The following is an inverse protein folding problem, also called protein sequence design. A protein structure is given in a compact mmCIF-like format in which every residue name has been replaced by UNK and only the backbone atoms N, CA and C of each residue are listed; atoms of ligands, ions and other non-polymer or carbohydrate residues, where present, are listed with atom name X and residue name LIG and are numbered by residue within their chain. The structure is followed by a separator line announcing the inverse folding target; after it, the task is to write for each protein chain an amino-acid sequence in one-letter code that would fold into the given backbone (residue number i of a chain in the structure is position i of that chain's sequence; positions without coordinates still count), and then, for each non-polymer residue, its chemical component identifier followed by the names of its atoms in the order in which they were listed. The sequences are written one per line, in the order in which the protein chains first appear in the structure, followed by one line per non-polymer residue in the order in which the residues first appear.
data_IF_967621377619
#
_entry.id   IF_967621377619
#
_cell.length_a   1.000
_cell.length_b   1.000
_cell.length_c   1.000
_cell.angle_alpha   90.00
_cell.angle_beta   90.00
_cell.angle_gamma   90.00
#
_symmetry.space_group_name_H-M   'P 1'
#
loop_
_entity.id
_entity.type
_entity.pdbx_description
1 polymer ?
#
# COMPACT_ATOMS: atom_id res chain seq x y z
N UNK A 1 -6.68 11.61 -16.78
CA UNK A 1 -7.02 12.89 -16.86
C UNK A 1 -8.83 12.25 -16.39
N UNK A 2 -8.96 11.88 -15.12
CA UNK A 2 -10.33 11.72 -14.06
C UNK A 2 -10.37 13.16 -13.44
N UNK A 3 -11.88 13.57 -13.98
CA UNK A 3 -12.62 14.99 -13.27
C UNK A 3 -12.79 14.21 -11.75
N UNK A 4 -11.61 13.58 -11.21
CA UNK A 4 -11.86 13.67 -9.23
C UNK A 4 -12.46 15.32 -8.66
N UNK A 5 -13.26 15.21 -7.90
CA UNK A 5 -13.64 16.22 -7.35
C UNK A 5 -12.80 16.51 -6.62
N UNK A 6 -12.74 17.68 -5.55
CA UNK A 6 -11.94 17.39 -4.33
C UNK A 6 -11.95 17.03 -3.44
N UNK A 7 -12.91 16.46 -3.06
CA UNK A 7 -13.00 15.27 -1.84
C UNK A 7 -12.93 13.86 -2.19
N UNK A 8 -13.21 13.19 -4.08
CA UNK A 8 -12.73 12.30 -4.72
C UNK A 8 -11.39 12.09 -4.20
N UNK A 9 -10.40 13.44 -4.51
CA UNK A 9 -9.10 13.81 -4.49
C UNK A 9 -8.15 13.64 -3.15
N UNK A 10 -8.80 14.08 -2.28
CA UNK A 10 -8.72 14.37 -0.98
C UNK A 10 -8.81 12.66 -0.24
N UNK A 11 -9.92 11.72 -0.39
CA UNK A 11 -9.87 10.55 -0.24
C UNK A 11 -9.15 9.95 -0.92
N UNK A 12 -8.56 9.80 -1.95
CA UNK A 12 -7.58 8.97 -3.02
C UNK A 12 -6.36 9.38 -1.98
N UNK A 13 -6.06 11.15 -1.70
CA UNK A 13 -4.69 11.14 -1.35
C UNK A 13 -4.39 10.25 0.45
N UNK A 14 -5.53 10.34 0.93
CA UNK A 14 -5.44 9.73 2.02
C UNK A 14 -5.62 8.37 1.86
N UNK A 15 -6.04 7.68 0.72
CA UNK A 15 -5.94 5.85 0.72
C UNK A 15 -4.35 5.87 0.26
N UNK A 16 -3.75 6.73 -0.34
CA UNK A 16 -2.68 6.45 -0.67
C UNK A 16 -1.49 6.31 0.40
N UNK A 17 -1.73 7.19 1.39
CA UNK A 17 -0.93 7.16 3.04
C UNK A 17 -0.57 6.22 3.37
N UNK A 18 -2.02 5.95 3.76
CA UNK A 18 -2.35 4.36 4.17
C UNK A 18 -1.88 3.10 3.66
N UNK A 19 -1.92 3.12 2.23
CA UNK A 19 -1.39 1.67 1.57
C UNK A 19 0.65 2.04 1.62
N UNK A 20 1.16 3.01 1.55
CA UNK A 20 2.48 3.31 1.97
C UNK A 20 2.93 3.22 3.20
N UNK A 21 1.99 3.77 4.55
CA UNK A 21 2.08 3.08 5.53
C UNK A 21 2.13 1.70 5.89
N UNK A 22 1.04 0.88 5.13
CA UNK A 22 0.80 -0.80 5.50
C UNK A 22 2.24 -1.20 4.95
N UNK A 23 2.49 -0.82 3.49
CA UNK A 23 3.64 -1.56 2.69
C UNK A 23 5.07 -1.64 3.48
N UNK A 24 5.25 -0.53 4.25
CA UNK A 24 6.58 -0.23 5.07
C UNK A 24 6.27 -1.00 6.38
N UNK A 25 5.16 -1.15 6.97
CA UNK A 25 4.99 -1.85 8.47
C UNK A 25 5.30 -3.17 7.77
N UNK A 26 4.81 -3.90 6.70
CA UNK A 26 4.67 -5.43 6.54
C UNK A 26 6.58 -5.41 5.99
N UNK A 27 6.79 -4.53 5.01
CA UNK A 27 8.13 -4.99 5.26
C UNK A 27 9.09 -4.72 6.22
N UNK A 28 8.99 -3.92 6.79
CA UNK A 28 9.47 -4.09 8.36
C UNK A 28 8.98 -5.19 9.40
N UNK A 29 7.90 -5.76 9.28
CA UNK A 29 7.67 -7.01 9.75
C UNK A 29 8.12 -8.16 9.69
N UNK A 30 8.69 -8.40 8.32
CA UNK A 30 9.19 -9.60 7.12
C UNK A 30 10.87 -9.42 7.76
N UNK A 31 11.58 -8.31 8.04
CA UNK A 31 12.29 -8.13 8.02
C UNK A 31 12.96 -8.15 9.38
N UNK A 32 12.08 -8.18 10.72
CA UNK A 32 12.28 -8.51 11.84
C UNK A 32 11.83 -9.47 12.41
N UNK A 33 10.93 -10.90 11.44
CA UNK A 33 10.86 -11.52 12.37
C UNK A 33 11.64 -12.70 11.74
N UNK A 34 12.05 -13.55 12.77
CA UNK A 34 12.84 -14.86 13.01
C UNK A 34 12.34 -16.29 11.80
N UNK A 35 11.02 -16.36 11.55
CA UNK A 35 10.21 -17.52 11.40
C UNK A 35 9.93 -16.80 9.58
N UNK A 36 10.89 -18.07 8.63
CA UNK A 36 10.62 -17.88 7.54
C UNK A 36 9.53 -17.99 6.93
N UNK A 37 8.56 -18.57 7.66
CA UNK A 37 7.11 -18.93 7.14
C UNK A 37 6.04 -17.22 7.24
N UNK A 38 6.21 -16.76 8.61
CA UNK A 38 5.75 -15.74 9.04
C UNK A 38 6.10 -14.51 8.28
N UNK A 39 7.64 -14.51 7.45
CA UNK A 39 8.67 -13.38 6.57
C UNK A 39 7.73 -13.60 5.44
N UNK A 40 7.82 -14.82 5.04
CA UNK A 40 7.14 -14.79 3.42
C UNK A 40 6.11 -14.47 3.29
N UNK A 41 4.86 -14.39 4.44
CA UNK A 41 3.51 -14.20 4.20
C UNK A 41 3.50 -12.24 4.55
N UNK A 42 4.37 -11.73 5.30
CA UNK A 42 4.22 -10.62 5.53
C UNK A 42 4.61 -9.64 4.16
N UNK A 43 5.77 -10.28 3.56
CA UNK A 43 6.67 -10.32 2.37
C UNK A 43 5.05 -10.02 1.09
N UNK A 44 4.39 -11.49 0.87
CA UNK A 44 2.62 -11.27 -0.22
C UNK A 44 1.87 -10.22 0.46
N UNK A 45 1.94 -9.70 1.88
CA UNK A 45 1.17 -8.62 2.06
C UNK A 45 1.50 -7.35 1.34
N UNK A 46 2.93 -7.38 1.97
CA UNK A 46 3.38 -6.06 1.72
C UNK A 46 3.20 -5.80 0.47
N UNK A 47 3.43 -6.55 -0.87
CA UNK A 47 3.28 -6.60 -1.97
C UNK A 47 1.88 -6.53 -2.64
N UNK A 48 0.55 -7.16 -1.95
CA UNK A 48 -0.20 -7.17 -1.99
C UNK A 48 -0.70 -5.31 -2.11
N UNK A 49 -0.39 -4.70 -0.72
CA UNK A 49 -0.69 -3.66 -0.69
C UNK A 49 0.28 -2.39 -1.70
N UNK A 50 1.03 -2.91 -2.27
CA UNK A 50 1.76 -2.23 -3.68
C UNK A 50 0.75 -2.21 -4.11
N UNK A 51 0.86 -3.44 -5.20
CA UNK A 51 -0.81 -3.69 -5.95
C UNK A 51 -1.72 -2.83 -5.96
N UNK A 52 -2.10 -2.16 -4.55
CA UNK A 52 -2.87 -1.55 -4.39
C UNK A 52 -2.84 0.08 -4.40
N UNK A 53 -1.70 0.30 -3.88
CA UNK A 53 -1.02 1.60 -4.12
C UNK A 53 -0.98 2.15 -5.51
N UNK A 54 -0.75 1.39 -6.10
CA UNK A 54 0.01 1.35 -7.58
C UNK A 54 -1.49 1.79 -8.51
N UNK A 55 -2.53 0.52 -8.43
CA UNK A 55 -3.56 0.83 -9.07
C UNK A 55 -3.88 2.17 -8.31
N UNK A 56 -4.69 2.50 -6.50
CA UNK A 56 -5.23 4.22 -6.86
C UNK A 56 -4.21 5.37 -7.28
N UNK A 57 -2.44 5.18 -7.93
CA UNK A 57 -1.85 6.01 -8.23
C UNK A 57 -2.12 6.02 -9.34
N UNK A 58 -2.76 5.36 -10.37
CA UNK A 58 -2.97 4.99 -11.64
C UNK A 58 -4.34 5.95 -12.01
N UNK A 59 -5.03 5.85 -10.95
CA UNK A 59 -6.35 7.13 -10.87
C UNK A 59 -5.80 8.41 -10.81
N UNK A 60 -4.65 8.74 -10.72
CA UNK A 60 -3.98 10.22 -10.79
C UNK A 60 -3.49 10.57 -12.38
N UNK A 61 -3.90 9.94 -13.07
CA UNK A 61 -2.85 10.14 -14.45
C UNK A 61 -3.78 10.06 -15.55
#
# INVERSE_FOLDING_TARGET
MSQLSEKELSVLNDLLTEEDLLIKKFQMLAEHTEDQEISAKFTEISQKHQGHFNSLYAQLS
#
